data_IF_761619860357
#
_entry.id   IF_761619860357
#
_cell.length_a   1.000
_cell.length_b   1.000
_cell.length_c   1.000
_cell.angle_alpha   90.00
_cell.angle_beta   90.00
_cell.angle_gamma   90.00
#
_symmetry.space_group_name_H-M   'P 1'
#
loop_
_entity.id
_entity.type
_entity.pdbx_description
1 polymer ?
#
# COMPACT_ATOMS: atom_id res chain seq x y z
N UNK A 1 61.64 -21.52 -25.46
CA UNK A 1 60.65 -21.87 -24.51
C UNK A 1 59.75 -22.82 -25.24
N UNK A 2 59.28 -23.43 -24.63
CA UNK A 2 58.36 -24.70 -25.33
C UNK A 2 56.87 -24.12 -25.29
N UNK A 3 56.46 -24.29 -26.63
CA UNK A 3 54.91 -24.04 -26.27
C UNK A 3 54.20 -24.84 -25.78
N UNK A 4 54.30 -26.08 -25.41
CA UNK A 4 53.75 -26.93 -24.99
C UNK A 4 53.51 -26.61 -23.20
N UNK A 5 54.72 -26.08 -22.62
CA UNK A 5 54.85 -25.61 -20.89
C UNK A 5 54.00 -24.71 -21.31
N UNK A 6 53.74 -23.75 -22.13
CA UNK A 6 52.45 -22.37 -22.16
C UNK A 6 51.32 -22.57 -22.00
N UNK A 7 50.83 -23.96 -22.93
CA UNK A 7 49.88 -24.99 -23.01
C UNK A 7 49.15 -25.33 -21.46
N UNK A 8 50.39 -26.12 -21.29
CA UNK A 8 50.02 -26.77 -19.96
C UNK A 8 49.71 -25.62 -18.80
N UNK A 9 50.04 -24.29 -18.77
CA UNK A 9 50.01 -23.10 -17.71
C UNK A 9 48.47 -22.53 -18.00
N UNK A 10 48.29 -22.69 -19.08
CA UNK A 10 46.78 -22.04 -19.34
C UNK A 10 45.57 -23.08 -18.99
N UNK A 11 46.02 -24.03 -19.15
CA UNK A 11 45.36 -25.07 -18.40
C UNK A 11 44.91 -25.03 -16.83
N UNK A 12 45.91 -25.15 -16.50
CA UNK A 12 46.32 -24.52 -14.81
C UNK A 12 45.28 -23.54 -14.04
N UNK A 13 45.78 -22.35 -15.15
CA UNK A 13 45.39 -21.18 -14.60
C UNK A 13 43.40 -21.36 -14.74
N UNK A 14 43.04 -22.21 -15.91
CA UNK A 14 41.81 -22.42 -15.97
C UNK A 14 40.97 -23.31 -14.83
N UNK A 15 42.02 -24.56 -14.59
CA UNK A 15 41.27 -25.19 -13.66
C UNK A 15 41.39 -24.63 -12.36
N UNK A 16 42.26 -23.64 -11.63
CA UNK A 16 42.14 -22.81 -10.43
C UNK A 16 41.00 -21.94 -10.52
N UNK A 17 40.61 -21.63 -11.72
CA UNK A 17 39.76 -20.89 -11.77
C UNK A 17 38.40 -21.31 -11.56
N UNK A 18 38.17 -22.23 -12.20
CA UNK A 18 37.00 -23.15 -11.74
C UNK A 18 36.20 -23.51 -10.74
N UNK A 19 38.08 -24.04 -10.36
CA UNK A 19 38.04 -24.41 -8.43
C UNK A 19 37.34 -23.44 -7.59
N UNK A 20 38.04 -22.64 -8.07
CA UNK A 20 37.64 -21.02 -7.27
C UNK A 20 36.13 -20.73 -7.12
N UNK A 21 35.91 -20.67 -8.66
CA UNK A 21 34.22 -20.71 -8.72
C UNK A 21 33.29 -21.84 -8.20
N UNK A 22 33.95 -22.82 -8.17
CA UNK A 22 32.84 -23.97 -7.40
C UNK A 22 32.73 -24.17 -5.90
N UNK A 23 34.05 -23.33 -4.90
CA UNK A 23 34.09 -23.03 -3.87
C UNK A 23 33.34 -21.89 -3.10
N UNK A 24 32.91 -21.04 -4.37
CA UNK A 24 32.69 -19.33 -3.93
C UNK A 24 30.74 -20.13 -4.18
N UNK A 25 30.49 -20.71 -5.16
CA UNK A 25 28.97 -21.38 -5.32
C UNK A 25 28.65 -22.61 -4.67
N UNK A 26 29.72 -23.16 -3.29
CA UNK A 26 29.30 -24.06 -2.49
C UNK A 26 29.29 -23.49 -1.18
N UNK A 27 30.06 -22.25 -0.94
CA UNK A 27 29.71 -21.33 0.05
C UNK A 27 28.52 -20.56 0.04
N UNK A 28 27.88 -20.37 -1.21
CA UNK A 28 26.64 -19.58 -1.03
C UNK A 28 25.60 -20.69 -0.47
N UNK A 29 25.76 -21.99 -1.25
CA UNK A 29 24.55 -22.84 -0.78
C UNK A 29 24.91 -23.28 0.31
N UNK A 30 25.45 -23.23 0.95
CA UNK A 30 25.72 -23.31 2.78
C UNK A 30 25.34 -22.38 3.60
N UNK A 31 25.13 -20.92 3.10
CA UNK A 31 24.54 -19.60 3.72
C UNK A 31 23.14 -20.35 3.93
N UNK A 32 23.08 -20.16 5.67
CA UNK A 32 21.72 -19.82 5.67
C UNK A 32 21.25 -18.69 5.82
N UNK A 33 19.70 -18.51 5.64
CA UNK A 33 18.82 -17.68 5.64
C UNK A 33 18.60 -16.62 6.62
N UNK A 34 19.21 -16.70 7.67
CA UNK A 34 19.14 -15.56 8.34
C UNK A 34 20.64 -14.74 8.42
N UNK A 35 21.93 -15.83 8.41
CA UNK A 35 23.26 -15.12 7.69
C UNK A 35 22.93 -14.01 6.67
N UNK A 36 22.21 -14.68 5.55
CA UNK A 36 21.73 -13.95 4.27
C UNK A 36 21.34 -12.46 5.13
N UNK A 37 19.90 -12.97 5.03
CA UNK A 37 19.19 -11.61 5.81
C UNK A 37 19.68 -10.52 6.67
N UNK A 38 20.30 -10.78 7.69
CA UNK A 38 21.30 -9.94 8.25
C UNK A 38 22.39 -9.60 7.25
N UNK A 39 23.05 -9.64 6.44
CA UNK A 39 23.73 -9.28 5.78
C UNK A 39 23.13 -8.07 4.84
N UNK A 40 21.75 -8.53 4.45
CA UNK A 40 20.64 -7.61 3.51
C UNK A 40 20.52 -6.70 4.57
N UNK A 41 20.42 -6.94 5.83
CA UNK A 41 19.71 -5.59 6.63
C UNK A 41 21.13 -4.57 7.14
N UNK A 42 22.48 -5.06 7.25
CA UNK A 42 23.17 -4.49 7.10
C UNK A 42 23.96 -3.53 6.59
N UNK A 43 23.10 -3.64 5.08
CA UNK A 43 23.71 -3.15 3.99
C UNK A 43 22.65 -1.74 3.62
N UNK A 44 21.52 -2.21 4.74
CA UNK A 44 20.39 -1.35 4.54
C UNK A 44 20.76 0.32 5.46
N UNK A 45 20.83 1.50 4.81
CA UNK A 45 21.09 2.72 5.66
C UNK A 45 19.61 2.74 6.01
N UNK A 46 19.22 3.02 7.31
CA UNK A 46 18.05 3.50 8.52
C UNK A 46 18.64 5.09 8.56
N UNK A 47 17.68 5.37 7.99
CA UNK A 47 17.44 7.21 7.97
C UNK A 47 16.45 7.51 9.00
N UNK A 48 16.89 8.37 9.63
CA UNK A 48 16.01 9.16 10.59
C UNK A 48 15.91 10.40 10.34
N UNK A 49 14.61 10.91 11.00
CA UNK A 49 13.78 12.48 10.20
C UNK A 49 12.69 12.45 11.18
N UNK A 50 13.13 13.67 11.89
CA UNK A 50 12.52 14.40 12.92
C UNK A 50 10.73 15.07 12.60
N UNK A 51 9.68 14.45 12.79
CA UNK A 51 8.83 14.92 12.57
C UNK A 51 8.04 15.69 13.62
N UNK A 52 7.29 16.79 13.80
CA UNK A 52 7.11 17.33 14.76
C UNK A 52 8.01 17.52 16.03
N UNK A 53 9.36 17.16 15.99
CA UNK A 53 10.02 17.47 17.29
C UNK A 53 10.61 15.49 17.23
N UNK A 54 9.43 14.83 17.06
CA UNK A 54 9.87 13.55 17.16
C UNK A 54 10.14 12.67 16.00
N UNK A 55 11.65 12.12 16.58
CA UNK A 55 12.53 11.50 15.47
C UNK A 55 12.17 10.00 15.48
N UNK A 56 11.98 9.54 14.23
CA UNK A 56 11.51 8.50 13.48
C UNK A 56 12.35 7.77 12.67
N UNK A 57 12.25 6.74 12.31
CA UNK A 57 12.63 5.98 10.75
C UNK A 57 12.38 6.32 9.95
N UNK A 58 12.82 6.82 9.02
CA UNK A 58 12.29 6.83 8.02
C UNK A 58 11.72 5.35 7.02
N UNK A 59 10.62 4.83 6.51
CA UNK A 59 9.88 3.80 5.90
C UNK A 59 11.17 3.82 4.86
N UNK A 60 11.95 2.75 4.70
CA UNK A 60 12.88 2.23 3.72
C UNK A 60 11.71 1.56 2.55
N UNK A 61 12.30 1.96 1.15
CA UNK A 61 11.60 1.29 -0.04
C UNK A 61 11.61 -0.34 0.35
N UNK A 62 10.37 -0.59 -0.40
CA UNK A 62 10.12 -2.22 -0.21
C UNK A 62 9.88 -2.85 1.73
N UNK A 63 9.79 -1.66 2.27
CA UNK A 63 9.98 -2.29 4.15
C UNK A 63 8.05 -1.80 4.47
N UNK A 64 7.38 -2.33 3.41
CA UNK A 64 5.67 -2.83 3.69
C UNK A 64 5.52 -4.03 4.06
N UNK A 65 5.28 -4.18 6.07
CA UNK A 65 5.12 -4.84 6.66
C UNK A 65 3.76 -5.69 6.15
N UNK A 66 3.69 -7.10 6.18
CA UNK A 66 2.60 -7.74 5.34
C UNK A 66 1.39 -7.49 6.50
N UNK A 67 1.49 -6.85 7.56
CA UNK A 67 0.03 -6.39 8.66
C UNK A 67 -0.10 -5.02 8.12
N UNK A 68 0.88 -4.14 7.49
CA UNK A 68 0.21 -2.61 6.91
C UNK A 68 -0.36 -2.71 5.70
N UNK A 69 0.15 -3.94 5.36
CA UNK A 69 -0.39 -4.27 3.36
C UNK A 69 -1.79 -4.36 3.72
N UNK A 70 -2.14 -5.56 4.90
CA UNK A 70 -3.56 -5.91 5.01
C UNK A 70 -4.64 -4.67 5.45
N UNK A 71 -4.14 -4.22 6.38
CA UNK A 71 -4.67 -3.05 7.08
C UNK A 71 -4.66 -1.64 5.96
N UNK A 72 -3.71 -1.56 4.99
CA UNK A 72 -4.40 -0.56 3.74
C UNK A 72 -5.28 -1.17 2.99
N UNK A 73 -5.09 -2.66 2.32
CA UNK A 73 -6.22 -3.06 1.44
C UNK A 73 -7.38 -3.05 1.73
N UNK A 74 -7.39 -3.54 3.17
CA UNK A 74 -9.04 -3.25 4.20
C UNK A 74 -9.33 -1.68 4.19
N UNK A 75 -8.53 -0.76 4.44
CA UNK A 75 -9.23 0.57 4.15
C UNK A 75 -9.54 0.92 3.13
N UNK A 76 -9.11 0.55 2.00
CA UNK A 76 -9.01 0.65 0.31
C UNK A 76 -10.44 -0.02 -0.04
N UNK A 77 -10.72 -1.28 0.78
CA UNK A 77 -11.86 -1.58 0.40
C UNK A 77 -13.40 -1.38 0.95
N UNK A 78 -13.16 -0.19 1.68
CA UNK A 78 -14.59 0.29 2.44
C UNK A 78 -15.02 -0.33 3.51
N UNK A 79 -14.37 -1.85 3.71
CA UNK A 79 -14.91 -2.97 4.47
C UNK A 79 -15.04 -2.27 6.05
N UNK A 80 -14.07 -1.83 6.58
CA UNK A 80 -14.01 -1.20 7.82
C UNK A 80 -13.54 0.25 8.02
N UNK A 81 -13.79 1.23 8.97
CA UNK A 81 -13.10 2.32 9.61
C UNK A 81 -12.04 1.39 9.84
N UNK A 82 -10.14 1.62 9.70
CA UNK A 82 -9.34 1.07 10.76
C UNK A 82 -9.74 1.29 12.48
N UNK A 83 -9.99 0.52 13.03
CA UNK A 83 -9.66 0.59 14.45
C UNK A 83 -8.81 1.23 14.77
N UNK A 84 -9.23 2.06 16.05
CA UNK A 84 -7.75 2.99 16.68
C UNK A 84 -6.46 1.67 16.87
N UNK A 85 -6.55 0.98 17.71
CA UNK A 85 -5.08 -0.40 17.79
C UNK A 85 -4.58 -0.64 16.50
N UNK A 86 -5.86 -1.11 15.59
CA UNK A 86 -4.38 -1.18 13.93
C UNK A 86 -3.97 0.16 13.40
N UNK A 87 -5.01 1.46 13.73
CA UNK A 87 -4.25 2.99 12.80
C UNK A 87 -2.78 2.99 14.03
N UNK A 88 -2.85 2.34 15.68
CA UNK A 88 -1.33 2.40 16.31
C UNK A 88 -0.78 1.43 15.58
N UNK A 89 -1.07 -0.12 15.52
CA UNK A 89 0.07 -0.76 14.77
C UNK A 89 0.81 -0.54 13.26
N UNK A 90 0.16 0.02 12.58
CA UNK A 90 0.33 0.52 11.31
C UNK A 90 1.27 1.44 11.08
N UNK A 91 1.24 2.53 12.71
CA UNK A 91 2.58 3.73 12.26
C UNK A 91 3.69 3.00 12.96
N UNK A 92 3.24 2.34 14.03
CA UNK A 92 4.47 1.50 14.79
C UNK A 92 5.62 0.84 13.79
N UNK A 93 4.64 0.05 12.77
CA UNK A 93 5.56 -0.70 11.89
C UNK A 93 6.08 0.20 11.03
N UNK A 94 5.80 1.30 10.39
CA UNK A 94 6.17 2.66 9.55
C UNK A 94 7.31 3.40 10.71
N UNK A 95 6.84 3.93 11.65
CA UNK A 95 7.82 5.04 12.19
C UNK A 95 8.02 4.16 13.73
N UNK A 96 8.16 3.81 13.99
CA UNK A 96 8.91 3.02 15.00
C UNK A 96 7.96 2.95 16.66
N UNK A 97 8.04 2.19 17.20
CA UNK A 97 6.35 2.34 18.58
C UNK A 97 6.16 3.56 19.04
N UNK A 98 5.13 3.91 19.04
CA UNK A 98 4.71 5.33 20.34
C UNK A 98 5.07 6.16 19.37
N UNK A 99 5.31 5.90 18.20
CA UNK A 99 5.46 7.59 17.29
C UNK A 99 4.40 8.44 17.32
N UNK A 100 3.14 7.14 17.08
CA UNK A 100 1.66 8.34 17.25
C UNK A 100 1.57 8.60 18.49
N UNK A 101 1.50 8.06 19.55
CA UNK A 101 1.07 8.66 21.02
C UNK A 101 2.22 10.13 21.16
N UNK A 102 3.62 9.98 20.50
CA UNK A 102 4.38 10.78 20.92
C UNK A 102 4.27 12.25 20.12
N UNK A 103 3.23 11.99 18.45
CA UNK A 103 2.99 12.90 18.27
C UNK A 103 1.36 13.34 18.44
N UNK A 104 0.75 12.61 19.17
CA UNK A 104 -0.56 13.00 19.95
C UNK A 104 -0.22 13.74 20.63
N UNK A 105 0.49 13.54 21.88
CA UNK A 105 0.86 14.23 22.78
C UNK A 105 1.53 16.01 22.50
N UNK A 106 2.36 15.86 21.85
CA UNK A 106 2.93 17.35 20.61
C UNK A 106 1.36 18.10 19.86
N UNK A 107 -0.01 17.25 19.80
CA UNK A 107 -1.06 17.79 18.99
C UNK A 107 -1.05 18.02 17.76
N UNK A 108 -1.02 16.56 17.56
CA UNK A 108 -0.92 16.37 16.20
C UNK A 108 -2.56 16.46 15.32
N UNK A 109 -2.42 17.02 14.37
CA UNK A 109 -3.71 17.18 13.86
C UNK A 109 -4.00 15.46 13.12
N UNK A 110 -5.37 15.78 12.75
CA UNK A 110 -6.04 13.82 11.48
C UNK A 110 -5.26 14.63 10.42
N UNK A 111 -5.29 15.98 10.14
CA UNK A 111 -5.15 16.08 8.54
C UNK A 111 -3.10 16.36 8.37
N UNK A 112 -2.72 16.46 9.48
CA UNK A 112 -1.50 16.36 9.29
C UNK A 112 -0.71 14.81 9.34
N UNK A 113 -1.66 14.45 10.49
CA UNK A 113 -1.33 12.71 10.37
C UNK A 113 -1.59 12.05 9.10
N UNK A 114 -2.51 12.70 8.49
CA UNK A 114 -2.83 12.20 6.74
C UNK A 114 -1.84 12.48 5.86
N UNK A 115 -1.28 13.82 5.87
CA UNK A 115 0.42 13.84 5.39
C UNK A 115 1.23 13.28 5.43
N UNK A 116 1.73 12.95 7.03
CA UNK A 116 2.68 11.71 7.37
C UNK A 116 2.48 10.57 6.54
N UNK A 117 1.34 9.95 6.81
CA UNK A 117 0.79 8.64 6.16
C UNK A 117 1.08 8.66 4.55
N UNK A 118 0.94 9.73 3.78
CA UNK A 118 1.20 10.01 2.52
C UNK A 118 2.26 9.64 1.69
N UNK A 119 3.22 10.55 2.54
CA UNK A 119 4.64 10.78 2.71
C UNK A 119 5.41 9.52 2.96
N UNK A 120 4.98 8.61 3.97
CA UNK A 120 5.61 7.91 4.57
C UNK A 120 5.28 6.62 3.27
N UNK A 121 4.16 6.47 2.87
CA UNK A 121 3.54 5.37 1.73
C UNK A 121 4.31 5.47 0.22
N UNK A 122 4.50 6.88 0.13
CA UNK A 122 5.00 7.24 -1.08
C UNK A 122 6.67 6.53 -0.76
N UNK A 123 8.05 7.00 0.06
CA UNK A 123 8.27 6.24 0.39
C UNK A 123 8.86 4.82 0.48
N UNK A 124 7.79 3.97 1.70
CA UNK A 124 7.51 2.47 0.69
C UNK A 124 7.59 2.19 -0.02
N UNK A 125 7.11 3.02 -1.40
CA UNK A 125 6.65 2.63 -2.86
C UNK A 125 7.99 3.01 -3.92
N UNK A 126 9.48 3.67 -3.04
CA UNK A 126 10.04 3.54 -3.74
C UNK A 126 9.93 5.02 -4.43
N UNK A 127 8.98 5.99 -4.23
CA UNK A 127 8.71 7.36 -5.00
C UNK A 127 8.76 8.37 -3.63
N UNK A 128 9.79 8.69 -3.38
CA UNK A 128 10.03 9.65 -2.47
C UNK A 128 9.30 11.10 -3.21
N UNK A 129 8.83 11.66 -2.63
CA UNK A 129 7.69 12.71 -2.69
C UNK A 129 8.43 13.98 -1.66
N UNK A 130 8.41 14.98 -1.97
CA UNK A 130 8.29 16.02 -0.70
C UNK A 130 7.05 16.22 0.13
N UNK A 131 6.81 16.94 1.24
CA UNK A 131 6.02 17.43 1.91
C UNK A 131 4.64 17.77 1.67
N UNK A 132 4.89 18.79 0.35
CA UNK A 132 4.03 19.44 -0.03
C UNK A 132 3.17 18.92 -1.29
N UNK A 133 3.85 17.47 -1.65
CA UNK A 133 3.24 16.90 -2.58
C UNK A 133 2.67 16.03 -1.87
N UNK A 134 3.06 15.67 -0.44
CA UNK A 134 2.23 14.18 0.05
C UNK A 134 1.02 15.59 0.72
N UNK A 135 1.25 16.58 1.25
CA UNK A 135 -0.33 17.78 0.88
C UNK A 135 -1.47 17.53 -0.05
N UNK A 136 -0.61 17.79 -1.05
CA UNK A 136 -1.49 17.98 -2.53
C UNK A 136 -1.68 16.59 -2.60
N UNK A 137 -1.08 15.77 -2.56
CA UNK A 137 -1.98 14.05 -2.40
C UNK A 137 -3.47 13.72 -1.86
N UNK A 138 -3.59 14.15 -0.55
CA UNK A 138 -3.91 14.27 0.53
C UNK A 138 -5.27 14.86 0.40
N UNK A 139 -5.19 16.45 -0.25
CA UNK A 139 -6.29 17.26 -0.51
C UNK A 139 -7.01 16.85 -1.54
N UNK A 140 -6.17 16.60 -2.50
CA UNK A 140 -6.88 15.67 -3.97
C UNK A 140 -7.70 14.55 -3.58
N UNK A 141 -7.10 13.39 -2.74
CA UNK A 141 -7.79 12.37 -2.16
C UNK A 141 -8.82 12.60 -1.38
N UNK A 142 -9.04 13.65 -0.61
CA UNK A 142 -10.43 14.64 -0.12
C UNK A 142 -11.01 14.81 -1.30
N UNK A 143 -11.13 15.67 -2.07
CA UNK A 143 -11.65 16.07 -3.06
C UNK A 143 -11.97 14.71 -3.78
N UNK A 144 -11.47 13.95 -4.15
CA UNK A 144 -12.18 12.69 -4.96
C UNK A 144 -13.07 11.82 -4.21
N UNK A 145 -12.74 11.92 -2.75
CA UNK A 145 -13.47 11.88 -1.21
C UNK A 145 -15.11 12.23 -1.38
N UNK A 146 -14.75 13.57 -1.47
CA UNK A 146 -15.74 14.79 -1.40
C UNK A 146 -16.95 14.37 -2.59
N UNK A 147 -16.13 14.57 -4.51
CA UNK A 147 -16.70 14.42 -5.37
C UNK A 147 -17.56 13.13 -5.67
N UNK A 148 -16.88 11.94 -4.81
CA UNK A 148 -17.87 11.00 -4.92
C UNK A 148 -19.04 10.39 -3.87
N UNK A 149 -18.46 11.49 -2.79
CA UNK A 149 -19.64 11.48 -1.93
C UNK A 149 -20.75 12.24 -2.25
N UNK A 150 -20.11 13.18 -3.02
CA UNK A 150 -21.29 14.54 -3.76
C UNK A 150 -21.90 13.94 -5.08
N UNK A 151 -21.43 13.01 -5.60
CA UNK A 151 -22.03 12.31 -6.60
C UNK A 151 -23.40 10.85 -5.89
N UNK A 152 -23.43 10.98 -4.48
CA UNK A 152 -24.28 10.67 -4.25
C UNK A 152 -25.44 11.09 -3.80
N UNK A 153 -26.53 11.83 -4.52
CA UNK A 153 -27.65 12.62 -4.22
C UNK A 153 -28.67 11.76 -3.55
N UNK A 154 -29.31 11.88 -2.69
CA UNK A 154 -30.18 11.38 -1.81
C UNK A 154 -31.42 11.34 -2.64
N UNK A 155 -31.51 12.11 -4.00
CA UNK A 155 -32.67 12.44 -4.78
C UNK A 155 -32.88 11.93 -5.70
N UNK A 156 -32.38 10.77 -6.13
CA UNK A 156 -32.60 9.69 -7.76
C UNK A 156 -33.86 9.13 -6.95
N UNK A 157 -35.13 9.08 -6.29
CA UNK A 157 -36.24 8.73 -6.45
C UNK A 157 -37.00 9.53 -7.94
N UNK A 158 -36.71 8.72 -8.73
CA UNK A 158 -37.82 9.01 -10.68
C UNK A 158 -39.25 9.27 -9.56
N UNK A 159 -39.87 10.12 -9.60
CA UNK A 159 -41.48 9.98 -9.68
C UNK A 159 -41.50 9.51 -10.84
N UNK A 160 -42.41 8.59 -11.44
CA UNK A 160 -42.77 8.30 -12.30
C UNK A 160 -44.23 9.02 -12.58
N UNK A 161 -44.17 9.92 -13.12
CA UNK A 161 -44.91 11.22 -13.56
C UNK A 161 -44.99 11.65 -14.62
N UNK A 162 -45.32 11.19 -15.68
CA UNK A 162 -45.62 11.78 -16.95
C UNK A 162 -47.24 11.25 -17.75
N UNK A 163 -48.11 11.80 -17.11
CA UNK A 163 -49.55 12.39 -17.50
C UNK A 163 -49.29 12.87 -18.87
N UNK A 164 -50.40 12.32 -19.47
CA UNK A 164 -50.32 12.73 -21.00
C UNK A 164 -51.80 11.79 -22.00
N UNK A 165 -52.80 11.28 -21.17
CA UNK A 165 -54.05 11.49 -22.48
C UNK A 165 -54.31 10.69 -23.34
N UNK A 166 -55.75 10.01 -23.31
CA UNK A 166 -56.49 10.17 -24.08
C UNK A 166 -57.65 8.65 -23.86
N UNK A 167 -58.88 9.90 -23.56
CA UNK A 167 -60.09 8.79 -22.88
C UNK A 167 -61.01 7.98 -24.47
N UNK A 168 -61.22 7.10 -24.15
CA UNK A 168 -62.60 6.36 -24.55
C UNK A 168 -62.96 5.41 -24.25
N UNK A 169 -64.46 4.90 -22.80
CA UNK A 169 -65.56 5.30 -23.21
C UNK A 169 -65.73 3.66 -24.09
N UNK A 170 -66.58 3.12 -22.95
CA UNK A 170 -67.48 1.55 -23.14
C UNK A 170 -67.38 0.51 -22.51
N UNK A 171 -67.72 0.44 -21.18
CA UNK A 171 -69.31 0.20 -21.21
C UNK A 171 -69.58 -1.70 -21.56
N UNK A 172 -69.45 -2.32 -20.46
CA UNK A 172 -70.64 -3.26 -20.59
C UNK A 172 -70.69 -3.67 -19.03
N UNK A 173 -71.37 -3.72 -17.86
CA UNK A 173 -72.15 -4.31 -17.09
C UNK A 173 -72.60 -5.90 -17.70
N UNK A 174 -72.77 -7.13 -16.96
CA UNK A 174 -73.80 -7.69 -16.65
C UNK A 174 -73.30 -9.20 -16.84
N UNK A 175 -74.05 -10.00 -15.00
CA UNK A 175 -74.74 -11.10 -15.53
C UNK A 175 -74.11 -12.58 -15.89
N UNK A 176 -73.84 -13.28 -15.17
CA UNK A 176 -75.01 -13.95 -13.75
C UNK A 176 -75.44 -14.87 -14.82
N UNK A 177 -74.81 -16.01 -14.73
CA UNK A 177 -75.67 -17.26 -14.63
C UNK A 177 -75.17 -18.89 -14.49
N UNK A 178 -75.63 -19.20 -12.82
CA UNK A 178 -75.43 -20.52 -12.90
C UNK A 178 -76.50 -21.19 -13.75
N UNK A 179 -75.82 -22.24 -14.10
CA UNK A 179 -76.57 -23.89 -14.03
C UNK A 179 -75.51 -24.97 -14.69
N UNK A 180 -75.65 -25.70 -13.81
CA UNK A 180 -76.61 -26.41 -12.94
C UNK A 180 -76.37 -27.95 -12.51
#
# INVERSE_FOLDING_TARGET
MDVEESIRRAEEIHAEKDAAEQAEQQQADERTFDEFWSEVESRRRVEYTTIRGVRVQVPAPGQLTMRLRRILDRARSQQRLTTEPELHAAIGDMYGEGALEAWIERGLMVEQLAVILAWGLAQTQGRPISWERAYEAVQAGKAKVAAAAAGKNPGSIKPSGGTGGRSRGGSRRRGGRRKK
#
